data_IF_204536389168
#
_entry.id   IF_204536389168
#
_cell.length_a   1.000
_cell.length_b   1.000
_cell.length_c   1.000
_cell.angle_alpha   90.00
_cell.angle_beta   90.00
_cell.angle_gamma   90.00
#
_symmetry.space_group_name_H-M   'P 1'
#
loop_
_entity.id
_entity.type
_entity.pdbx_description
1 polymer ?
#
# COMPACT_ATOMS: atom_id res chain seq x y z
N UNK A 1 -3.02 7.50 -4.24
CA UNK A 1 -4.51 7.38 -4.36
C UNK A 1 -5.07 7.33 -2.81
N UNK A 2 -5.15 6.39 -2.40
CA UNK A 2 -5.44 7.10 -0.76
C UNK A 2 -3.97 6.79 0.10
N UNK A 3 -4.42 7.83 1.19
CA UNK A 3 -2.78 8.25 2.26
C UNK A 3 -3.22 7.30 4.12
N UNK A 4 -2.72 7.24 4.43
CA UNK A 4 -2.43 6.82 5.97
C UNK A 4 -3.02 7.76 6.65
N UNK A 5 -3.19 8.54 6.15
CA UNK A 5 -3.34 9.84 6.82
C UNK A 5 -4.86 10.41 6.67
N UNK A 6 -5.61 10.53 8.18
CA UNK A 6 -6.97 10.50 8.47
C UNK A 6 -7.44 12.01 8.04
N UNK A 7 -6.89 12.67 8.38
CA UNK A 7 -7.76 14.28 7.75
C UNK A 7 -7.62 14.44 5.90
N UNK A 8 -6.88 13.26 5.32
CA UNK A 8 -7.30 13.20 4.25
C UNK A 8 -8.37 12.76 3.52
N UNK A 9 -9.12 12.10 4.75
CA UNK A 9 -10.82 11.88 4.35
C UNK A 9 -12.02 12.76 3.94
N UNK A 10 -11.46 13.96 4.49
CA UNK A 10 -12.28 14.79 3.93
C UNK A 10 -12.13 15.50 2.88
N UNK A 11 -10.81 15.16 2.12
CA UNK A 11 -11.12 14.96 0.22
C UNK A 11 -11.21 13.78 -0.35
N UNK A 12 -10.39 13.02 -0.21
CA UNK A 12 -10.18 11.78 -0.72
C UNK A 12 -11.75 10.71 -0.74
N UNK A 13 -12.52 10.77 0.59
CA UNK A 13 -13.84 10.72 0.47
C UNK A 13 -14.78 11.17 0.11
N UNK A 14 -14.72 12.62 -0.30
CA UNK A 14 -15.74 13.22 -1.26
C UNK A 14 -16.19 12.79 -2.35
N UNK A 15 -17.68 12.74 -2.19
CA UNK A 15 -18.75 12.06 -3.30
C UNK A 15 -19.19 13.14 -4.24
N UNK A 16 -19.10 13.04 -5.48
CA UNK A 16 -19.60 13.46 -6.63
C UNK A 16 -21.24 13.37 -6.70
N UNK A 17 -22.11 13.99 -7.62
CA UNK A 17 -22.84 14.11 -8.03
C UNK A 17 -23.19 12.43 -8.26
N UNK A 18 -23.00 11.25 -8.76
CA UNK A 18 -22.99 9.96 -9.35
C UNK A 18 -22.80 9.05 -7.84
N UNK A 19 -22.25 9.66 -6.97
CA UNK A 19 -21.36 8.93 -5.87
C UNK A 19 -19.78 8.05 -6.28
N UNK A 20 -19.17 8.57 -7.24
CA UNK A 20 -17.98 8.35 -7.30
C UNK A 20 -17.15 9.42 -6.35
N UNK A 21 -16.29 8.69 -5.36
CA UNK A 21 -15.44 9.37 -4.59
C UNK A 21 -14.01 9.76 -5.29
N UNK A 22 -13.31 11.11 -4.64
CA UNK A 22 -12.49 11.57 -5.31
C UNK A 22 -11.24 10.37 -5.54
N UNK A 23 -11.14 9.97 -4.86
CA UNK A 23 -9.89 9.01 -5.11
C UNK A 23 -10.06 8.28 -6.69
N UNK A 24 -11.37 7.52 -6.65
CA UNK A 24 -11.62 6.70 -7.71
C UNK A 24 -11.79 7.41 -8.73
N UNK A 25 -11.89 8.76 -8.75
CA UNK A 25 -12.08 9.53 -10.05
C UNK A 25 -10.73 10.01 -10.65
N UNK A 26 -9.65 10.19 -9.40
CA UNK A 26 -8.08 10.17 -9.83
C UNK A 26 -7.60 9.63 -10.61
N UNK A 27 -8.06 7.95 -10.12
CA UNK A 27 -7.64 6.68 -10.40
C UNK A 27 -8.09 6.31 -11.56
N UNK A 28 -9.10 6.70 -12.04
CA UNK A 28 -10.01 6.65 -13.40
C UNK A 28 -9.15 7.56 -14.23
N UNK A 29 -9.09 8.48 -14.30
CA UNK A 29 -8.40 9.77 -14.88
C UNK A 29 -7.48 9.38 -15.01
N UNK A 30 -6.20 9.50 -14.33
CA UNK A 30 -5.11 9.15 -14.43
C UNK A 30 -4.57 7.76 -15.45
N UNK A 31 -5.41 7.05 -15.48
CA UNK A 31 -5.09 6.03 -16.71
C UNK A 31 -5.45 6.45 -18.31
N UNK A 32 -5.74 7.58 -18.34
CA UNK A 32 -6.05 8.30 -19.85
C UNK A 32 -4.33 9.01 -19.67
N UNK A 33 -3.41 9.05 -18.86
CA UNK A 33 -2.11 9.52 -18.86
C UNK A 33 -0.53 8.58 -19.13
N UNK A 34 -1.17 7.53 -18.71
CA UNK A 34 -0.16 6.50 -18.78
C UNK A 34 -0.55 5.28 -18.70
N UNK A 35 -0.13 4.13 -19.46
CA UNK A 35 -0.49 2.81 -18.88
C UNK A 35 0.08 2.02 -17.63
N UNK A 36 -0.38 0.96 -16.93
CA UNK A 36 -0.23 0.04 -16.15
C UNK A 36 1.88 -0.31 -16.07
N UNK A 37 2.35 -0.37 -16.89
CA UNK A 37 3.28 -0.34 -17.22
C UNK A 37 4.37 0.78 -16.89
N UNK A 38 3.99 2.28 -16.61
CA UNK A 38 3.90 3.65 -17.00
C UNK A 38 3.58 4.13 -15.30
N UNK A 39 2.51 3.56 -15.08
CA UNK A 39 1.73 4.25 -14.03
C UNK A 39 1.66 3.62 -12.33
N UNK A 40 2.18 4.06 -11.39
CA UNK A 40 1.98 3.13 -10.70
C UNK A 40 1.55 4.23 -9.57
N UNK A 41 0.28 3.52 -8.07
CA UNK A 41 -0.07 4.57 -7.44
C UNK A 41 -0.03 4.16 -5.61
N UNK A 42 0.65 5.12 -4.89
CA UNK A 42 0.78 5.23 -3.67
C UNK A 42 -0.70 5.14 -2.98
N UNK A 43 -0.68 3.75 -1.41
CA UNK A 43 -1.71 3.43 -1.12
C UNK A 43 -1.76 2.96 0.40
N UNK A 44 -2.00 3.97 1.40
CA UNK A 44 -1.47 3.17 2.81
C UNK A 44 -1.82 2.16 3.24
N UNK A 45 -1.14 1.83 3.90
CA UNK A 45 -1.27 0.33 4.80
C UNK A 45 -2.32 0.49 5.67
N UNK A 46 -2.96 1.83 6.10
CA UNK A 46 -4.19 1.26 6.81
C UNK A 46 -5.32 1.65 6.08
N UNK A 47 -5.76 1.90 5.07
CA UNK A 47 -6.69 1.74 4.65
C UNK A 47 -6.88 0.17 3.87
N UNK A 48 -6.43 -0.54 4.41
CA UNK A 48 -7.12 -2.52 4.34
C UNK A 48 -8.18 -2.31 3.10
N UNK A 49 -9.39 -2.70 3.22
CA UNK A 49 -10.51 -2.97 2.38
C UNK A 49 -10.18 -2.04 1.17
N UNK A 50 -10.05 -0.52 1.33
CA UNK A 50 -10.16 0.45 0.15
C UNK A 50 -9.33 0.01 -0.89
N UNK A 51 -8.45 -1.05 -1.06
CA UNK A 51 -7.47 -2.01 -1.63
C UNK A 51 -8.82 -2.80 -2.93
N UNK A 52 -9.41 -3.21 -1.84
CA UNK A 52 -10.83 -3.96 -3.14
C UNK A 52 -11.39 -3.36 -3.90
N UNK A 53 -11.23 -2.00 -3.89
CA UNK A 53 -12.48 -0.98 -4.30
C UNK A 53 -11.48 -0.64 -5.82
N UNK A 54 -10.13 -0.16 -4.78
CA UNK A 54 -8.88 0.50 -6.14
C UNK A 54 -8.48 -1.00 -7.12
N UNK A 55 -8.43 -1.91 -6.49
CA UNK A 55 -7.99 -2.71 -7.91
C UNK A 55 -9.13 -3.62 -8.69
N UNK A 56 -10.38 -2.83 -8.26
CA UNK A 56 -11.13 -2.85 -8.86
C UNK A 56 -11.45 -2.58 -10.31
N UNK A 57 -10.70 -0.81 -9.58
CA UNK A 57 -10.31 0.27 -10.86
C UNK A 57 -8.84 0.10 -11.79
N UNK A 58 -7.73 -0.24 -11.25
CA UNK A 58 -6.70 -0.54 -11.44
C UNK A 58 -6.22 -1.75 -10.75
N UNK A 59 -6.52 -2.96 -11.81
CA UNK A 59 -6.03 -4.47 -11.69
C UNK A 59 -4.48 -4.91 -11.56
N UNK A 60 -4.00 -4.01 -12.63
CA UNK A 60 -3.04 -4.11 -12.89
C UNK A 60 -1.98 -4.05 -12.47
N UNK A 61 -2.06 -2.42 -12.17
CA UNK A 61 -0.72 -1.21 -11.72
C UNK A 61 -0.11 -2.09 -10.35
N UNK A 62 0.88 -1.81 -10.55
CA UNK A 62 1.89 -1.49 -9.03
C UNK A 62 1.36 -0.74 -7.96
N UNK A 63 1.40 -0.86 -6.72
CA UNK A 63 0.69 0.05 -5.70
C UNK A 63 2.02 0.25 -4.31
N UNK A 64 2.70 1.36 -4.64
CA UNK A 64 3.50 1.38 -3.41
C UNK A 64 2.67 1.51 -1.84
N UNK A 65 3.06 0.72 -1.37
CA UNK A 65 2.28 0.92 0.01
C UNK A 65 2.70 1.19 1.46
N UNK A 66 3.33 2.32 1.98
CA UNK A 66 3.91 2.65 3.16
C UNK A 66 2.99 2.38 4.45
N UNK A 67 3.29 2.50 5.45
CA UNK A 67 2.71 2.39 6.68
C UNK A 67 2.47 1.27 7.43
N UNK A 68 3.16 0.04 6.84
CA UNK A 68 3.14 -1.02 7.23
C UNK A 68 3.69 -0.90 8.93
N UNK A 69 3.20 -1.84 9.57
CA UNK A 69 4.07 -2.03 11.12
C UNK A 69 3.56 -0.57 11.97
N UNK A 70 4.38 0.34 12.00
CA UNK A 70 4.79 1.78 12.62
C UNK A 70 3.57 2.41 12.61
N UNK A 71 2.59 2.29 11.32
CA UNK A 71 1.45 3.01 11.52
C UNK A 71 -0.02 2.61 11.44
N UNK A 72 -0.19 1.00 12.23
CA UNK A 72 -1.02 0.21 12.35
C UNK A 72 -1.26 -0.77 11.02
N UNK A 73 -1.19 -0.99 10.02
CA UNK A 73 -1.16 -1.21 8.61
C UNK A 73 -0.58 -2.49 8.57
N UNK A 74 -1.91 -3.47 8.47
CA UNK A 74 -1.57 -4.94 8.52
C UNK A 74 -1.16 -5.44 7.24
N UNK A 75 -0.12 -6.12 6.79
CA UNK A 75 0.66 -6.58 6.11
C UNK A 75 -0.19 -7.79 5.46
N UNK A 76 -1.10 -8.91 6.25
CA UNK A 76 -2.00 -9.76 5.75
C UNK A 76 -3.25 -8.97 5.23
N UNK A 77 -3.87 -8.13 5.69
CA UNK A 77 -5.35 -7.16 5.46
C UNK A 77 -5.05 -6.53 3.86
N UNK A 78 -3.59 -6.14 4.15
CA UNK A 78 -3.05 -5.36 1.85
C UNK A 78 -2.81 -6.28 1.52
N UNK A 79 -2.11 -7.50 1.47
CA UNK A 79 -2.04 -8.86 0.63
C UNK A 79 -3.31 -9.71 0.27
N UNK A 80 -4.48 -9.31 0.81
CA UNK A 80 -5.78 -10.19 1.01
C UNK A 80 -6.39 -9.38 0.13
N UNK A 81 -6.41 -7.80 -0.24
CA UNK A 81 -6.71 -7.10 -0.70
C UNK A 81 -6.87 -6.61 -1.81
N UNK A 82 -4.87 -6.14 -1.93
CA UNK A 82 -4.56 -5.58 -2.79
C UNK A 82 -3.52 -6.18 -3.79
N UNK A 83 -3.09 -7.60 -3.44
CA UNK A 83 -2.55 -8.27 -4.53
C UNK A 83 -3.06 -8.50 -5.71
N UNK A 84 -2.65 -8.93 -7.06
CA UNK A 84 -3.14 -9.36 -7.85
C UNK A 84 -1.96 -10.58 -8.73
N UNK A 85 -2.66 -11.23 -9.79
CA UNK A 85 -1.32 -12.66 -10.29
C UNK A 85 -0.17 -12.24 -10.76
N UNK A 86 0.37 -11.18 -10.41
CA UNK A 86 1.55 -10.58 -10.46
C UNK A 86 2.60 -10.11 -9.00
N UNK A 87 1.94 -10.16 -7.76
CA UNK A 87 2.02 -9.63 -6.92
C UNK A 87 1.32 -8.58 -6.65
N UNK A 88 2.03 -7.90 -7.69
CA UNK A 88 1.27 -5.83 -7.65
C UNK A 88 1.25 -4.97 -6.65
N UNK A 89 2.54 -5.01 -5.33
CA UNK A 89 2.46 -4.94 -4.54
C UNK A 89 4.26 -4.45 -4.39
N UNK A 90 4.60 -3.08 -3.41
CA UNK A 90 5.45 -2.53 -3.23
C UNK A 90 5.45 -2.24 -2.05
N UNK A 91 6.01 -2.86 -0.87
CA UNK A 91 5.45 -2.44 0.51
C UNK A 91 6.93 -1.96 0.91
N UNK A 92 6.73 -0.86 1.98
CA UNK A 92 7.46 0.13 2.34
C UNK A 92 7.10 0.55 3.93
N UNK A 93 8.32 0.15 4.40
CA UNK A 93 8.04 0.43 6.27
C UNK A 93 9.52 0.74 6.30
N UNK A 94 8.98 1.80 7.19
CA UNK A 94 10.40 3.02 7.32
C UNK A 94 11.39 2.63 8.64
N UNK A 95 10.06 2.88 9.23
CA UNK A 95 10.33 3.47 10.91
C UNK A 95 10.84 2.35 11.58
N UNK A 96 9.95 1.24 11.33
CA UNK A 96 9.84 -0.11 11.96
C UNK A 96 11.33 -0.62 11.46
N UNK A 97 12.07 -0.32 10.39
CA UNK A 97 12.99 -0.88 10.02
C UNK A 97 13.92 0.00 10.65
N UNK A 98 14.24 1.36 10.28
CA UNK A 98 15.35 2.62 10.79
C UNK A 98 15.31 2.52 12.21
N UNK A 99 14.56 2.48 12.88
CA UNK A 99 14.40 2.51 14.15
C UNK A 99 14.89 1.79 15.21
N UNK A 100 14.42 0.42 14.42
CA UNK A 100 14.60 -1.41 15.19
C UNK A 100 15.66 -0.71 16.71
N UNK A 101 17.19 -1.25 16.26
CA UNK A 101 17.74 -0.49 17.18
C UNK A 101 18.63 0.63 16.76
N UNK A 102 19.10 0.92 18.48
CA UNK A 102 19.91 2.00 18.25
C UNK A 102 20.94 2.03 19.27
N UNK A 103 21.97 0.84 19.18
CA UNK A 103 23.03 -0.07 19.43
C UNK A 103 23.96 0.10 18.42
N UNK A 104 25.11 -0.42 18.85
CA UNK A 104 26.15 -0.90 17.59
C UNK A 104 25.79 -1.50 16.50
N UNK A 105 24.58 -2.74 17.08
CA UNK A 105 24.21 -3.50 16.41
C UNK A 105 23.34 -3.22 15.52
N UNK A 106 22.94 -1.74 15.35
CA UNK A 106 21.45 -1.12 14.72
C UNK A 106 21.82 -2.14 12.92
N UNK A 107 22.57 -2.15 12.35
CA UNK A 107 22.34 -2.55 10.79
C UNK A 107 22.14 -4.15 10.95
N UNK A 108 22.29 -4.87 11.94
CA UNK A 108 22.20 -6.05 11.84
C UNK A 108 20.99 -6.55 12.28
N UNK A 109 20.46 -5.36 13.05
CA UNK A 109 18.89 -5.45 13.90
C UNK A 109 17.98 -4.98 12.67
N UNK A 110 18.48 -4.20 12.05
CA UNK A 110 17.03 -3.39 10.71
C UNK A 110 17.06 -4.70 9.91
N UNK A 111 18.19 -5.44 9.26
CA UNK A 111 18.35 -6.23 8.43
C UNK A 111 17.43 -7.40 8.38
N UNK A 112 17.30 -7.84 10.12
CA UNK A 112 16.57 -8.62 10.19
C UNK A 112 14.93 -8.60 10.29
N UNK A 113 14.61 -7.14 10.77
CA UNK A 113 13.53 -6.35 10.71
C UNK A 113 12.77 -6.75 9.46
N UNK A 114 13.66 -6.08 8.12
CA UNK A 114 13.24 -6.19 6.54
C UNK A 114 13.06 -7.31 6.84
N UNK A 115 14.47 -8.45 6.64
CA UNK A 115 13.39 -9.97 6.26
C UNK A 115 12.55 -10.11 6.77
N UNK A 116 11.99 -10.23 8.19
CA UNK A 116 10.83 -10.82 8.50
C UNK A 116 9.54 -10.12 7.60
N UNK A 117 9.41 -8.65 7.44
CA UNK A 117 8.59 -8.51 5.92
C UNK A 117 8.55 -9.29 5.04
N UNK A 118 9.97 -9.70 4.27
CA UNK A 118 10.34 -10.17 3.20
C UNK A 118 9.15 -11.97 3.74
N UNK A 119 9.41 -12.24 4.28
CA UNK A 119 9.31 -13.83 5.27
C UNK A 119 7.68 -13.69 5.08
N UNK A 120 7.40 -12.66 5.65
CA UNK A 120 5.90 -12.43 5.68
C UNK A 120 5.46 -12.59 4.35
N UNK A 121 5.80 -11.64 3.58
CA UNK A 121 5.09 -11.65 2.29
C UNK A 121 5.21 -12.93 1.76
N UNK A 122 6.50 -13.63 1.52
CA UNK A 122 7.09 -14.82 0.91
C UNK A 122 5.17 -16.13 1.44
N UNK A 123 5.35 -15.83 2.34
CA UNK A 123 4.55 -17.09 3.27
C UNK A 123 2.72 -16.94 2.72
N UNK A 124 2.62 -15.55 2.10
CA UNK A 124 1.48 -14.80 1.51
C UNK A 124 1.39 -15.35 0.53
N UNK A 125 2.50 -15.09 -0.53
CA UNK A 125 2.24 -15.45 -1.73
C UNK A 125 2.51 -17.22 -1.86
N UNK A 126 2.80 -17.69 -1.48
CA UNK A 126 2.60 -19.36 -1.94
C UNK A 126 1.67 -20.21 -1.08
N UNK A 127 0.69 -19.41 -0.26
CA UNK A 127 -0.83 -19.44 -0.04
C UNK A 127 -1.45 -19.91 -1.41
#
# INVERSE_FOLDING_TARGET
>A
ALTSNKGSHDFQLTEDTNGERLFEKVLRKSQEWASDEQMMYVVGATQGRAFEDIRKIVPNHFLLVPGIGAQGGSLEEVCKYGMNSTCGLIVNSSRAIIYADKTENFATVEGQEAQKVQAQMEKIMCQ
#
